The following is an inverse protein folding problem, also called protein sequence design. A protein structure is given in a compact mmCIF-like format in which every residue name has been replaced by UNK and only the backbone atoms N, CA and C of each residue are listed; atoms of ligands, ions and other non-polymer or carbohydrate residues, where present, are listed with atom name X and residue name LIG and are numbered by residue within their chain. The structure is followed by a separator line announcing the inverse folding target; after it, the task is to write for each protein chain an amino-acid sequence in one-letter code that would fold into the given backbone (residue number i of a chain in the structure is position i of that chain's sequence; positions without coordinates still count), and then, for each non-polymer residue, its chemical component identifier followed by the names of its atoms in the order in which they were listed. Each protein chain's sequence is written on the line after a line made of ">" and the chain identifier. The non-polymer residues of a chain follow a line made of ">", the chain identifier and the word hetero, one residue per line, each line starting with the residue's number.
data_IF_429317747339
#
_entry.id   IF_429317747339
#
_cell.length_a   1.000
_cell.length_b   1.000
_cell.length_c   1.000
_cell.angle_alpha   90.00
_cell.angle_beta   90.00
_cell.angle_gamma   90.00
#
_symmetry.space_group_name_H-M   'P 1'
#
loop_
_entity.id
_entity.type
_entity.pdbx_description
1 polymer ?
#
# COMPACT_ATOMS: atom_id res chain seq x y z
N UNK A 1 24.51 -2.62 -4.06
CA UNK A 1 25.81 -2.31 -2.84
C UNK A 1 27.20 -1.64 -3.71
N UNK A 2 27.51 -2.88 -4.73
CA UNK A 2 28.59 -2.52 -4.99
C UNK A 2 28.35 -0.84 -6.14
N UNK A 3 29.94 -0.14 -5.97
CA UNK A 3 29.37 1.06 -6.11
C UNK A 3 29.36 1.94 -5.49
N UNK A 4 28.62 1.76 -4.16
CA UNK A 4 27.90 2.76 -3.72
C UNK A 4 28.43 3.32 -1.79
N UNK A 5 28.70 1.88 -1.78
CA UNK A 5 30.06 1.89 -0.81
C UNK A 5 31.12 0.59 -0.82
N UNK A 6 31.87 0.48 0.42
CA UNK A 6 33.06 -0.44 0.46
C UNK A 6 32.51 -1.64 0.31
N UNK A 7 32.95 -2.72 -0.45
CA UNK A 7 32.51 -4.35 -0.38
C UNK A 7 32.52 -4.66 0.93
N UNK A 8 33.25 -4.34 2.06
CA UNK A 8 33.25 -5.37 3.29
C UNK A 8 31.64 -4.83 4.09
N UNK A 9 31.61 -3.50 4.13
CA UNK A 9 30.20 -2.83 4.17
C UNK A 9 29.28 -3.28 3.56
N UNK A 10 29.33 -3.62 2.35
CA UNK A 10 27.81 -4.20 1.34
C UNK A 10 27.67 -5.46 2.00
N UNK A 11 28.59 -6.46 2.46
CA UNK A 11 28.59 -7.59 2.79
C UNK A 11 28.20 -7.82 4.06
N UNK A 12 28.55 -7.08 5.04
CA UNK A 12 27.87 -7.04 6.71
C UNK A 12 26.28 -6.36 6.58
N UNK A 13 26.09 -5.77 5.51
CA UNK A 13 24.81 -5.38 5.34
C UNK A 13 23.86 -6.56 4.60
N UNK A 14 24.50 -6.64 3.93
CA UNK A 14 23.52 -8.26 3.19
C UNK A 14 23.68 -9.07 4.10
N UNK A 15 24.62 -9.45 5.15
CA UNK A 15 24.71 -10.74 6.14
C UNK A 15 23.04 -9.96 6.70
N UNK A 16 23.42 -8.67 7.31
CA UNK A 16 22.36 -8.14 8.58
C UNK A 16 20.71 -8.59 7.80
N UNK A 17 20.68 -8.32 6.77
CA UNK A 17 19.37 -7.55 6.24
C UNK A 17 18.78 -9.62 5.74
N UNK A 18 19.59 -10.41 5.57
CA UNK A 18 19.85 -12.07 5.52
C UNK A 18 19.38 -12.50 6.41
N UNK A 19 19.87 -12.15 7.59
CA UNK A 19 19.87 -13.51 8.81
C UNK A 19 18.81 -12.95 9.97
N UNK A 20 17.51 -12.44 9.39
CA UNK A 20 16.44 -12.51 9.97
C UNK A 20 16.55 -11.47 11.18
N UNK A 21 17.21 -10.57 11.56
CA UNK A 21 17.19 -9.87 12.32
C UNK A 21 15.60 -8.94 12.26
N UNK A 22 15.02 -9.02 11.49
CA UNK A 22 13.83 -8.10 10.76
C UNK A 22 12.89 -9.28 10.76
N UNK A 23 11.55 -8.91 10.77
CA UNK A 23 10.52 -10.00 10.14
C UNK A 23 10.05 -9.07 8.97
N UNK A 24 9.39 -9.98 7.64
CA UNK A 24 8.91 -9.60 6.80
C UNK A 24 7.81 -8.33 6.62
N UNK A 25 7.58 -7.70 8.00
CA UNK A 25 6.67 -6.88 8.35
C UNK A 25 7.08 -6.15 9.20
N UNK A 26 8.11 -6.08 9.57
CA UNK A 26 8.53 -4.78 10.02
C UNK A 26 9.63 -3.61 9.34
N UNK A 27 8.79 -2.76 9.00
CA UNK A 27 9.24 -1.37 8.50
C UNK A 27 10.52 -0.75 8.88
N UNK A 28 11.61 -0.92 8.24
CA UNK A 28 12.72 -0.14 8.48
C UNK A 28 12.79 1.26 8.19
N UNK A 29 12.45 1.89 8.99
CA UNK A 29 12.29 4.02 8.83
C UNK A 29 14.06 4.17 7.97
N UNK A 30 13.64 5.45 7.72
CA UNK A 30 14.86 5.95 6.99
C UNK A 30 15.66 6.57 8.34
N UNK A 31 15.82 6.33 9.30
CA UNK A 31 16.68 7.16 10.32
C UNK A 31 17.50 5.41 10.50
N UNK A 32 16.83 4.60 10.26
CA UNK A 32 17.37 2.86 10.57
C UNK A 32 18.40 2.70 9.51
N UNK A 33 17.49 2.85 8.19
CA UNK A 33 18.26 2.55 6.76
C UNK A 33 19.44 3.87 7.16
N UNK A 34 19.43 4.72 7.32
CA UNK A 34 20.76 5.49 7.73
C UNK A 34 21.80 5.10 8.44
N UNK A 35 21.30 4.73 9.98
CA UNK A 35 21.94 4.12 11.08
C UNK A 35 22.57 2.79 10.10
N UNK A 36 22.06 2.04 9.44
CA UNK A 36 22.77 1.03 8.91
C UNK A 36 23.86 1.52 7.71
N UNK A 37 23.78 2.94 7.54
CA UNK A 37 24.84 3.20 6.46
C UNK A 37 24.15 3.09 4.74
N UNK A 38 23.06 2.34 4.62
CA UNK A 38 22.29 2.70 3.53
C UNK A 38 22.54 4.01 2.84
N UNK A 39 23.11 3.93 1.25
CA UNK A 39 22.49 5.44 0.61
C UNK A 39 21.27 5.58 0.45
N UNK A 40 20.50 6.01 1.43
CA UNK A 40 18.65 6.40 1.24
C UNK A 40 18.97 7.82 0.74
N UNK A 41 18.03 8.61 -0.10
CA UNK A 41 17.18 9.47 -0.54
C UNK A 41 15.75 9.25 -0.27
N UNK A 42 15.63 10.35 0.24
CA UNK A 42 13.69 10.66 1.08
C UNK A 42 13.21 11.89 -0.17
N UNK A 43 12.56 11.32 -0.02
CA UNK A 43 11.31 11.87 -1.41
C UNK A 43 11.69 11.58 -2.76
N UNK A 44 10.66 11.73 -3.57
CA UNK A 44 10.73 11.84 -5.14
C UNK A 44 11.75 12.48 -5.92
N UNK A 45 12.56 12.28 -6.67
CA UNK A 45 13.06 13.43 -7.80
C UNK A 45 12.01 14.11 -8.55
N UNK A 46 12.45 15.45 -8.79
CA UNK A 46 11.98 16.36 -9.14
C UNK A 46 11.15 15.57 -11.19
N UNK A 47 12.63 15.69 -11.33
CA UNK A 47 11.64 14.45 -12.90
C UNK A 47 11.31 13.25 -12.84
N UNK A 48 10.88 12.73 -11.82
CA UNK A 48 9.71 12.01 -12.15
C UNK A 48 8.42 12.43 -11.93
N UNK A 49 8.41 13.27 -11.10
CA UNK A 49 6.96 13.96 -11.21
C UNK A 49 6.72 14.65 -12.65
N UNK A 50 7.85 15.08 -12.82
CA UNK A 50 7.60 15.49 -14.66
C UNK A 50 7.44 14.80 -15.66
N UNK A 51 7.98 13.26 -15.37
CA UNK A 51 7.26 12.17 -16.36
C UNK A 51 5.73 12.01 -15.96
N UNK A 52 5.29 11.68 -14.58
CA UNK A 52 4.06 11.59 -14.49
C UNK A 52 2.88 12.44 -14.88
N UNK A 53 3.22 14.05 -14.39
CA UNK A 53 2.56 14.69 -15.86
C UNK A 53 2.68 14.74 -16.69
N UNK A 54 2.94 13.53 -18.18
CA UNK A 54 2.68 13.31 -19.30
C UNK A 54 1.94 12.15 -18.83
N UNK A 55 1.59 11.53 -18.12
CA UNK A 55 0.58 10.73 -18.67
C UNK A 55 -0.71 10.65 -17.12
N UNK A 56 -1.39 11.60 -17.41
CA UNK A 56 -2.58 12.06 -16.43
C UNK A 56 -3.21 10.37 -16.30
N UNK A 57 -3.40 10.20 -14.91
CA UNK A 57 -4.16 9.15 -14.60
C UNK A 57 -5.70 9.23 -15.34
N UNK A 58 -6.83 8.65 -15.90
CA UNK A 58 -7.53 8.77 -15.80
C UNK A 58 -8.52 8.79 -14.94
N UNK A 59 -9.56 9.57 -15.17
CA UNK A 59 -10.08 9.63 -13.74
C UNK A 59 -10.54 8.62 -13.18
N UNK A 60 -10.96 7.89 -12.10
CA UNK A 60 -11.88 6.68 -12.18
C UNK A 60 -13.07 7.48 -11.98
N UNK A 61 -14.01 6.88 -12.81
CA UNK A 61 -15.74 7.18 -13.12
C UNK A 61 -16.48 6.54 -12.30
N UNK A 62 -15.88 5.14 -11.61
CA UNK A 62 -16.49 4.00 -11.29
C UNK A 62 -15.86 3.95 -9.85
N UNK A 63 -16.40 3.87 -8.76
CA UNK A 63 -15.75 3.53 -7.50
C UNK A 63 -16.24 2.12 -7.74
N UNK A 64 -14.71 1.61 -7.65
CA UNK A 64 -13.96 -0.05 -8.02
C UNK A 64 -14.44 -1.51 -7.22
N UNK A 65 -15.52 -0.60 -5.91
CA UNK A 65 -15.65 -1.11 -5.12
C UNK A 65 -16.82 -0.47 -4.34
N UNK A 66 -18.36 -1.07 -4.61
CA UNK A 66 -19.34 -0.68 -3.66
C UNK A 66 -19.12 -1.82 -2.33
N UNK A 67 -18.67 -1.12 -1.46
CA UNK A 67 -19.02 -2.12 0.18
C UNK A 67 -19.93 -1.75 0.26
N UNK A 68 -21.04 -3.30 0.44
CA UNK A 68 -22.63 -3.19 0.48
C UNK A 68 -22.04 -3.88 2.19
N UNK A 69 -22.16 -3.14 3.69
CA UNK A 69 -22.03 -3.40 4.80
C UNK A 69 -23.65 -4.83 4.77
N UNK A 70 -23.37 -5.99 4.90
CA UNK A 70 -24.33 -6.66 5.71
C UNK A 70 -24.67 -6.42 7.10
N UNK A 71 -25.39 -7.02 7.80
CA UNK A 71 -26.60 -8.04 7.21
C UNK A 71 -27.67 -7.64 6.17
N UNK A 72 -27.65 -8.88 5.49
CA UNK A 72 -28.65 -8.60 4.22
C UNK A 72 -30.43 -8.43 5.30
N UNK A 73 -31.16 -7.60 5.04
CA UNK A 73 -32.51 -6.84 5.31
C UNK A 73 -33.31 -8.50 5.17
N UNK A 74 -33.55 -8.60 6.08
CA UNK A 74 -34.58 -10.23 5.73
C UNK A 74 -35.91 -9.21 5.13
N UNK A 75 -36.32 -10.68 4.34
CA UNK A 75 -37.17 -9.93 3.09
C UNK A 75 -38.61 -9.41 4.40
N UNK A 76 -39.02 -8.03 3.99
CA UNK A 76 -40.28 -7.52 4.21
C UNK A 76 -41.05 -8.59 4.28
N UNK A 77 -42.33 -9.55 5.12
CA UNK A 77 -43.27 -9.95 4.81
C UNK A 77 -44.07 -8.99 4.17
N UNK A 78 -44.57 -8.85 2.92
CA UNK A 78 -45.60 -8.38 2.25
C UNK A 78 -46.80 -8.65 3.18
N UNK A 79 -47.41 -7.40 3.41
CA UNK A 79 -48.37 -6.76 4.05
C UNK A 79 -49.75 -7.37 3.37
N UNK A 80 -50.16 -8.92 3.12
CA UNK A 80 -51.50 -9.05 2.28
C UNK A 80 -52.67 -8.76 2.96
N UNK A 81 -52.68 -7.30 2.71
CA UNK A 81 -54.28 -6.68 2.95
C UNK A 81 -55.65 -7.53 2.53
N UNK A 82 -55.84 -7.98 3.50
CA UNK A 82 -57.41 -8.69 3.11
C UNK A 82 -58.22 -7.66 2.92
N UNK A 83 -58.95 -7.11 2.41
CA UNK A 83 -59.80 -6.25 2.38
C UNK A 83 -61.35 -7.37 1.96
N UNK A 84 -62.05 -7.97 2.64
CA UNK A 84 -63.30 -7.96 2.95
C UNK A 84 -64.22 -7.12 3.03
N UNK A 85 -65.29 -7.20 1.82
CA UNK A 85 -66.55 -6.59 1.44
C UNK A 85 -66.91 -5.28 0.52
N UNK A 86 -67.62 -5.40 -0.99
CA UNK A 86 -68.68 -5.71 -0.73
C UNK A 86 -69.51 -6.43 -1.92
#
# INVERSE_FOLDING_TARGET
>A
LQGKMSDEKAREIAKALAEGRWTHDYPITVEEAKALGLPVEVGVPDEVYKLMAMYPQTHQLRPGVEFIPMPYPAPHPSSSNHNRGK
#
